data_IF_769509239017
#
_entry.id   IF_769509239017
#
_cell.length_a   1.000
_cell.length_b   1.000
_cell.length_c   1.000
_cell.angle_alpha   90.00
_cell.angle_beta   90.00
_cell.angle_gamma   90.00
#
_symmetry.space_group_name_H-M   'P 1'
#
loop_
_entity.id
_entity.type
_entity.pdbx_description
1 polymer ?
#
# COMPACT_ATOMS: atom_id res chain seq x y z
N UNK A 1 -86.73 -7.33 10.82
CA UNK A 1 -85.33 -7.90 11.28
C UNK A 1 -84.02 -7.02 10.48
N UNK A 2 -84.06 -5.73 10.28
CA UNK A 2 -82.47 -5.14 9.43
C UNK A 2 -81.58 -5.27 10.23
N UNK A 3 -80.93 -5.99 8.77
CA UNK A 3 -78.93 -6.01 8.94
C UNK A 3 -78.48 -4.68 8.97
N UNK A 4 -77.87 -4.02 9.84
CA UNK A 4 -77.05 -2.76 9.59
C UNK A 4 -75.67 -2.94 9.22
N UNK A 5 -75.79 -2.80 8.30
CA UNK A 5 -73.89 -3.18 7.45
C UNK A 5 -72.97 -1.98 7.66
N UNK A 6 -72.00 -2.10 8.41
CA UNK A 6 -71.46 -1.57 8.55
C UNK A 6 -70.24 -1.45 7.99
N UNK A 7 -69.68 -0.24 7.03
CA UNK A 7 -68.94 0.17 6.32
C UNK A 7 -67.51 0.47 6.96
N UNK A 8 -66.74 -0.50 7.56
CA UNK A 8 -64.99 -0.05 7.21
C UNK A 8 -64.84 0.79 6.71
N UNK A 9 -64.05 2.26 6.21
CA UNK A 9 -63.31 3.14 5.82
C UNK A 9 -61.77 2.53 6.49
N UNK A 10 -61.08 2.57 5.44
CA UNK A 10 -60.18 2.58 5.69
C UNK A 10 -59.19 3.57 4.92
N UNK A 11 -58.77 4.29 5.86
CA UNK A 11 -57.56 5.65 5.74
C UNK A 11 -56.54 5.23 5.14
N UNK A 12 -55.64 4.92 4.25
CA UNK A 12 -54.65 5.10 4.02
C UNK A 12 -54.09 6.58 3.91
N UNK A 13 -53.25 6.39 4.88
CA UNK A 13 -52.31 8.20 4.80
C UNK A 13 -51.12 7.29 4.06
N UNK A 14 -50.67 8.50 2.91
CA UNK A 14 -49.25 8.00 2.52
C UNK A 14 -48.60 8.51 3.12
N UNK A 15 -47.27 7.42 3.22
CA UNK A 15 -45.95 7.65 4.01
C UNK A 15 -45.25 8.60 2.87
N UNK A 16 -44.45 9.67 3.56
CA UNK A 16 -43.66 10.27 2.30
C UNK A 16 -42.29 9.80 2.99
N UNK A 17 -41.93 8.97 1.80
CA UNK A 17 -40.82 8.39 2.05
C UNK A 17 -39.68 9.43 1.84
N UNK A 18 -38.76 10.42 2.67
CA UNK A 18 -38.23 11.45 2.47
C UNK A 18 -36.68 10.46 2.28
N UNK A 19 -36.53 10.70 0.99
CA UNK A 19 -35.06 10.42 0.76
C UNK A 19 -33.89 11.21 0.76
N UNK A 20 -33.25 10.73 1.65
CA UNK A 20 -32.18 11.16 2.63
C UNK A 20 -31.18 11.17 1.18
N UNK A 21 -30.95 12.80 1.26
CA UNK A 21 -30.32 13.02 0.21
C UNK A 21 -28.32 12.45 0.85
N UNK A 22 -28.12 11.62 0.33
CA UNK A 22 -27.08 10.75 0.92
C UNK A 22 -26.01 11.56 0.37
N UNK A 23 -25.00 12.50 0.35
CA UNK A 23 -24.10 13.44 0.52
C UNK A 23 -22.90 12.32 0.19
N UNK A 24 -22.56 11.66 -1.06
CA UNK A 24 -20.89 11.27 -0.82
C UNK A 24 -19.99 11.36 -0.03
N UNK A 25 -19.38 10.82 1.10
CA UNK A 25 -18.51 11.13 2.44
C UNK A 25 -17.54 11.35 1.44
N UNK A 26 -17.08 12.09 2.50
CA UNK A 26 -15.40 13.23 1.58
C UNK A 26 -14.57 11.29 1.74
N UNK A 27 -13.16 12.00 1.05
CA UNK A 27 -12.53 10.43 0.91
C UNK A 27 -11.61 10.80 2.10
N UNK A 28 -11.44 10.01 2.92
CA UNK A 28 -10.31 10.02 4.05
C UNK A 28 -9.14 9.97 3.20
N UNK A 29 -8.34 10.74 3.55
CA UNK A 29 -6.81 10.76 3.31
C UNK A 29 -6.15 9.61 4.45
N UNK A 30 -5.17 9.04 4.07
CA UNK A 30 -4.13 8.38 5.13
C UNK A 30 -2.97 9.01 6.13
N UNK A 31 -2.27 9.99 5.76
CA UNK A 31 -1.59 10.39 5.80
C UNK A 31 -2.16 11.32 7.31
N UNK A 32 -3.42 11.90 7.60
CA UNK A 32 -3.60 12.51 8.96
C UNK A 32 -3.79 11.74 9.57
N UNK A 33 -4.24 10.64 9.57
CA UNK A 33 -4.13 8.69 10.84
C UNK A 33 -3.16 8.76 11.01
N UNK A 34 -1.72 9.34 10.81
CA UNK A 34 -0.59 9.08 11.19
C UNK A 34 -0.58 10.14 12.30
N UNK A 35 -1.19 11.55 12.34
CA UNK A 35 -0.98 12.88 13.34
C UNK A 35 -0.89 12.48 14.89
N UNK A 36 -1.09 11.27 15.11
CA UNK A 36 -1.76 10.72 16.66
C UNK A 36 -0.06 10.05 17.12
N UNK A 37 0.48 10.00 16.15
CA UNK A 37 2.22 9.06 16.35
C UNK A 37 3.08 10.70 16.92
N UNK A 38 3.43 9.98 17.94
CA UNK A 38 4.64 11.22 18.18
C UNK A 38 6.20 11.27 17.80
N UNK A 39 5.97 10.43 16.60
CA UNK A 39 7.12 10.53 15.33
C UNK A 39 6.58 11.26 14.22
N UNK A 40 5.46 11.48 14.01
CA UNK A 40 4.85 12.72 13.31
C UNK A 40 4.15 14.01 14.15
N UNK A 41 4.39 14.87 13.20
CA UNK A 41 3.66 16.23 13.19
C UNK A 41 2.95 16.66 11.77
N UNK A 42 1.89 17.10 12.04
CA UNK A 42 0.74 17.47 11.28
C UNK A 42 1.35 19.22 10.67
N UNK A 43 1.09 19.24 9.42
CA UNK A 43 0.95 20.92 8.74
C UNK A 43 0.06 20.76 7.83
N UNK A 44 -0.78 22.10 8.45
CA UNK A 44 -1.96 22.57 7.60
C UNK A 44 -1.34 23.66 6.50
N UNK A 45 -1.53 23.20 5.47
CA UNK A 45 -1.50 23.82 4.10
C UNK A 45 -1.90 25.40 4.07
N UNK A 46 -1.35 26.26 3.56
CA UNK A 46 -1.13 27.67 3.35
C UNK A 46 -1.53 27.81 2.06
N UNK A 47 -2.32 28.95 1.00
CA UNK A 47 -1.85 29.44 0.35
C UNK A 47 -0.55 29.75 -0.44
N UNK A 48 -0.71 29.36 -1.80
CA UNK A 48 0.77 29.67 -2.14
C UNK A 48 1.84 27.99 -2.08
N UNK A 49 1.21 27.15 -1.46
CA UNK A 49 2.63 26.64 -0.87
C UNK A 49 2.50 24.94 -1.64
N UNK A 50 3.59 24.63 -2.20
CA UNK A 50 3.23 23.28 -2.79
C UNK A 50 4.74 22.12 -2.40
N UNK A 51 4.40 21.25 -2.81
CA UNK A 51 5.72 20.05 -2.33
C UNK A 51 6.95 20.58 -2.66
N UNK A 52 6.92 21.35 -3.90
CA UNK A 52 8.75 21.73 -3.87
C UNK A 52 8.94 22.43 -3.22
N UNK A 53 8.09 24.06 -2.57
CA UNK A 53 7.99 25.35 -1.81
C UNK A 53 8.75 24.71 0.10
N UNK A 54 7.85 23.63 0.11
CA UNK A 54 7.82 22.69 1.64
C UNK A 54 8.90 21.91 1.83
N UNK A 55 9.00 21.48 0.51
CA UNK A 55 10.44 19.85 0.60
C UNK A 55 11.14 20.69 -0.13
N UNK A 56 12.53 21.63 -0.44
CA UNK A 56 13.23 21.93 -2.07
C UNK A 56 14.06 20.45 -2.16
N UNK A 57 14.58 20.04 -0.62
CA UNK A 57 15.44 18.56 -0.98
C UNK A 57 14.59 17.61 -1.86
N UNK A 58 14.90 16.80 -2.99
CA UNK A 58 13.97 15.85 -3.71
C UNK A 58 13.80 14.64 -2.64
N UNK A 59 15.21 14.19 -1.82
CA UNK A 59 14.65 12.95 -1.14
C UNK A 59 13.73 13.05 0.10
N UNK A 60 13.92 14.21 0.88
CA UNK A 60 13.06 14.32 1.68
C UNK A 60 11.35 14.75 1.58
N UNK A 61 11.12 15.35 0.42
CA UNK A 61 9.71 15.39 -0.53
C UNK A 61 9.55 13.82 -1.05
N UNK A 62 10.31 13.36 -1.05
CA UNK A 62 10.02 11.73 -1.95
C UNK A 62 9.43 10.95 -0.26
N UNK A 63 9.96 11.31 0.56
CA UNK A 63 9.52 10.78 2.21
C UNK A 63 8.84 11.43 2.40
N UNK A 64 7.78 11.93 2.85
CA UNK A 64 6.99 13.13 2.61
C UNK A 64 5.70 12.82 1.97
N UNK A 65 6.29 12.93 1.14
CA UNK A 65 5.27 11.91 -0.22
C UNK A 65 4.57 10.37 0.40
N UNK A 66 5.96 9.68 0.20
CA UNK A 66 5.34 8.61 0.49
C UNK A 66 4.68 8.67 2.14
N UNK A 67 5.04 8.92 3.32
CA UNK A 67 3.96 8.76 4.28
C UNK A 67 2.82 9.51 3.74
N UNK A 68 2.83 10.39 3.23
CA UNK A 68 1.02 10.98 2.93
C UNK A 68 0.42 10.28 1.99
N UNK A 69 1.29 9.10 1.00
CA UNK A 69 0.23 8.18 0.14
C UNK A 69 0.14 8.75 -0.60
N UNK A 70 0.81 9.66 -1.07
CA UNK A 70 0.44 10.85 -2.43
C UNK A 70 1.34 11.69 -2.79
N UNK A 71 1.37 11.99 -4.00
CA UNK A 71 2.49 13.16 -4.62
C UNK A 71 2.12 14.01 -5.38
N UNK A 72 0.14 13.68 -5.49
CA UNK A 72 -0.85 14.75 -5.99
C UNK A 72 -0.51 16.22 -5.23
N UNK A 73 -0.81 17.27 -6.28
CA UNK A 73 -1.28 18.75 -5.78
C UNK A 73 -1.03 19.06 -4.65
N UNK A 74 -0.95 19.47 -3.79
CA UNK A 74 -1.76 20.22 -2.20
C UNK A 74 -2.26 21.68 -2.21
N UNK A 75 -3.48 21.82 -1.62
CA UNK A 75 -3.78 23.16 -1.54
C UNK A 75 -4.15 23.24 -0.43
N UNK A 76 -4.45 24.44 -0.07
CA UNK A 76 -4.82 25.18 0.85
C UNK A 76 -5.99 24.69 1.94
N UNK A 77 -5.70 24.46 2.72
CA UNK A 77 -6.56 23.54 4.07
C UNK A 77 -5.77 22.19 4.06
N UNK A 78 -5.44 21.86 3.26
CA UNK A 78 -5.14 20.29 3.64
C UNK A 78 -4.10 20.00 4.53
N UNK A 79 -4.16 19.26 4.87
CA UNK A 79 -3.21 18.26 6.18
C UNK A 79 -2.38 17.57 6.36
N UNK A 80 -0.98 17.40 6.14
CA UNK A 80 -0.12 16.66 5.63
C UNK A 80 0.86 16.08 6.97
N UNK A 81 1.26 14.96 6.97
CA UNK A 81 2.11 14.39 7.85
C UNK A 81 3.65 14.51 7.37
N UNK A 82 4.43 14.86 8.28
CA UNK A 82 5.99 14.94 8.33
C UNK A 82 6.38 14.11 9.53
N UNK A 83 7.56 13.79 9.02
CA UNK A 83 8.24 12.99 10.47
C UNK A 83 9.10 14.52 11.68
N UNK A 84 9.33 13.82 12.54
CA UNK A 84 9.80 14.63 13.48
C UNK A 84 10.86 14.82 13.21
N UNK A 85 12.14 14.16 12.68
CA UNK A 85 12.90 14.29 12.26
C UNK A 85 13.43 13.92 10.86
N UNK A 86 12.86 14.50 10.44
CA UNK A 86 12.68 14.07 8.52
C UNK A 86 14.21 14.10 8.04
N UNK A 87 15.59 15.05 9.18
CA UNK A 87 16.79 14.65 8.14
C UNK A 87 17.54 13.44 8.68
N UNK A 88 17.02 12.60 9.39
CA UNK A 88 17.24 11.17 10.10
C UNK A 88 16.43 9.75 9.14
N UNK A 89 15.61 10.72 8.89
CA UNK A 89 14.50 9.34 8.03
C UNK A 89 14.91 9.00 6.76
N UNK A 90 14.80 7.79 6.47
CA UNK A 90 15.00 6.90 5.72
C UNK A 90 13.88 6.01 5.41
N UNK A 91 13.78 6.14 3.40
CA UNK A 91 12.62 4.72 3.23
C UNK A 91 12.21 3.77 3.88
N UNK A 92 13.39 3.32 4.89
CA UNK A 92 13.09 1.85 5.26
C UNK A 92 12.73 1.69 6.47
N UNK A 93 12.47 2.87 7.62
CA UNK A 93 12.75 3.62 8.83
C UNK A 93 11.10 3.85 8.91
N UNK A 94 10.43 4.33 7.69
CA UNK A 94 9.50 5.06 7.62
C UNK A 94 8.42 3.74 7.05
N UNK A 95 8.57 2.69 6.70
CA UNK A 95 7.81 1.32 6.51
C UNK A 95 6.86 1.32 7.23
N UNK A 96 5.75 1.30 6.56
CA UNK A 96 4.39 0.76 7.09
C UNK A 96 4.90 -1.08 7.33
N UNK A 97 5.75 -1.34 6.33
CA UNK A 97 5.45 -3.07 6.47
C UNK A 97 7.09 -3.13 7.69
N UNK A 98 7.11 -4.92 7.86
CA UNK A 98 8.48 -5.24 8.91
C UNK A 98 9.88 -5.29 7.94
N UNK A 99 10.79 -5.34 8.49
CA UNK A 99 12.03 -4.93 7.69
C UNK A 99 12.34 -6.63 7.44
N UNK A 100 11.72 -7.50 7.64
CA UNK A 100 12.26 -8.77 7.72
C UNK A 100 10.48 -9.53 8.19
N UNK A 101 10.70 -10.60 6.75
CA UNK A 101 9.41 -11.83 6.96
C UNK A 101 10.23 -12.98 7.83
N UNK A 102 9.23 -13.94 8.13
CA UNK A 102 9.78 -15.30 8.44
C UNK A 102 9.48 -16.23 7.62
N UNK A 103 10.68 -17.25 7.38
CA UNK A 103 10.12 -18.41 7.00
C UNK A 103 10.81 -18.45 4.93
N UNK A 104 10.82 -19.79 4.53
CA UNK A 104 11.34 -19.25 3.22
C UNK A 104 10.54 -18.54 2.17
N UNK A 105 11.10 -17.93 1.71
CA UNK A 105 10.48 -16.37 0.85
C UNK A 105 11.39 -17.19 -1.04
N UNK A 106 10.28 -16.54 -1.63
CA UNK A 106 10.78 -16.12 -3.11
C UNK A 106 10.54 -14.62 -3.17
N UNK A 107 11.19 -14.00 -4.13
CA UNK A 107 10.93 -12.52 -4.47
C UNK A 107 9.61 -12.29 -4.43
N UNK A 108 8.95 -11.31 -3.66
CA UNK A 108 7.93 -11.00 -3.51
C UNK A 108 7.06 -9.67 -3.70
N UNK A 109 6.21 -9.30 -4.23
CA UNK A 109 5.24 -7.79 -4.07
C UNK A 109 3.96 -7.99 -2.52
N UNK A 110 4.26 -7.62 -1.58
CA UNK A 110 3.01 -7.36 -0.47
C UNK A 110 2.16 -6.26 -1.13
N UNK A 111 0.78 -6.24 -1.55
CA UNK A 111 0.12 -5.54 -2.01
C UNK A 111 -0.88 -5.18 -0.47
N UNK A 112 -0.39 -4.10 0.12
CA UNK A 112 -1.72 -3.84 1.25
C UNK A 112 -2.66 -2.52 1.48
N UNK A 113 -3.89 -3.18 0.94
CA UNK A 113 -4.59 -1.66 0.76
C UNK A 113 -5.05 -0.66 2.11
N UNK A 114 -5.43 -1.84 3.01
CA UNK A 114 -5.77 -0.65 4.67
C UNK A 114 -3.93 0.45 4.76
N UNK A 115 -2.74 -0.15 4.47
CA UNK A 115 -1.67 0.59 4.26
C UNK A 115 -1.61 1.18 3.65
N UNK A 116 -2.28 1.58 2.01
CA UNK A 116 -2.01 2.05 1.14
C UNK A 116 -0.72 1.89 0.40
N UNK A 117 -0.25 1.01 0.26
CA UNK A 117 1.19 0.99 0.31
C UNK A 117 1.57 -1.07 -0.20
N UNK A 118 2.67 -0.11 -1.09
CA UNK A 118 3.32 -1.96 -1.60
C UNK A 118 4.55 -2.16 -0.80
N UNK A 119 4.91 -3.39 -0.61
CA UNK A 119 6.48 -3.80 -0.38
C UNK A 119 7.07 -5.38 -0.99
N UNK A 120 8.01 -4.75 -1.50
CA UNK A 120 9.27 -5.79 -1.92
C UNK A 120 9.85 -6.29 -1.08
N UNK A 121 9.77 -7.62 -1.37
CA UNK A 121 11.06 -8.78 -0.31
C UNK A 121 11.31 -9.33 -1.36
N UNK A 122 13.28 -9.63 -0.69
CA UNK A 122 13.81 -10.49 -1.83
C UNK A 122 13.73 -11.94 -0.84
N UNK A 123 14.23 -12.96 -1.72
CA UNK A 123 14.55 -14.23 -1.05
C UNK A 123 15.07 -14.67 -0.07
N UNK A 124 15.71 -13.90 0.76
CA UNK A 124 16.03 -13.63 2.22
C UNK A 124 14.80 -13.31 3.12
N UNK A 125 13.88 -12.61 2.75
CA UNK A 125 12.67 -12.15 3.51
C UNK A 125 12.71 -10.41 3.78
N UNK A 126 14.20 -9.89 3.03
CA UNK A 126 14.27 -8.57 3.54
C UNK A 126 13.20 -7.51 2.90
N UNK A 127 12.67 -6.88 3.27
CA UNK A 127 12.65 -5.78 2.76
C UNK A 127 13.69 -5.03 2.18
N UNK A 128 12.99 -4.57 0.79
CA UNK A 128 14.36 -3.99 -0.20
C UNK A 128 13.80 -2.68 -0.89
N UNK A 129 12.29 -2.28 -0.50
CA UNK A 129 12.00 -1.50 -0.56
C UNK A 129 10.25 -1.23 -0.91
N UNK A 130 9.90 0.31 -0.75
CA UNK A 130 8.23 -0.03 -0.46
C UNK A 130 8.15 1.55 -1.09
N UNK A 131 6.58 1.41 -1.30
CA UNK A 131 5.89 2.78 -2.03
C UNK A 131 4.75 2.94 -1.33
N UNK A 132 3.80 3.75 -1.88
CA UNK A 132 1.93 4.18 -2.40
C UNK A 132 1.83 3.68 -3.08
N UNK A 133 0.63 3.88 -2.94
CA UNK A 133 -0.64 3.10 -3.62
C UNK A 133 -1.66 3.63 -3.77
N UNK A 134 -2.62 3.73 -4.97
CA UNK A 134 -3.41 3.71 -4.71
C UNK A 134 -4.54 2.56 -5.51
N UNK A 135 -5.28 1.84 -4.46
CA UNK A 135 -6.21 0.62 -5.44
C UNK A 135 -7.53 1.20 -5.39
N UNK A 136 -7.99 -0.16 -6.09
CA UNK A 136 -9.70 0.54 -6.26
C UNK A 136 -10.60 0.61 -5.46
N UNK A 137 -11.12 1.68 -5.98
CA UNK A 137 -12.28 2.16 -5.27
C UNK A 137 -13.14 1.21 -4.94
N UNK A 138 -14.02 1.51 -3.90
CA UNK A 138 -15.76 1.13 -3.29
C UNK A 138 -16.52 1.19 -4.17
N UNK A 139 -16.54 2.24 -5.26
CA UNK A 139 -17.59 2.79 -6.32
C UNK A 139 -16.83 3.39 -7.15
N UNK A 140 -17.24 2.47 -8.53
CA UNK A 140 -16.70 3.31 -9.83
C UNK A 140 -17.61 4.49 -10.35
N UNK A 141 -16.72 5.69 -10.33
CA UNK A 141 -18.17 7.23 -10.72
C UNK A 141 -18.61 6.78 -12.37
N UNK A 142 -17.88 5.49 -13.08
CA UNK A 142 -18.79 5.33 -14.01
C UNK A 142 -19.57 4.14 -14.09
N UNK A 143 -19.61 3.17 -13.01
CA UNK A 143 -20.71 2.37 -12.82
C UNK A 143 -20.80 1.46 -11.60
N UNK A 144 -22.32 1.44 -11.34
CA UNK A 144 -22.50 1.01 -10.31
C UNK A 144 -22.31 -0.07 -9.60
N UNK A 145 -20.85 -0.41 -10.02
CA UNK A 145 -20.26 -1.83 -9.71
C UNK A 145 -19.05 -1.41 -8.94
N UNK A 146 -18.70 -2.35 -7.88
CA UNK A 146 -17.43 -1.92 -6.82
C UNK A 146 -15.80 -2.12 -8.19
N UNK A 147 -15.31 -1.16 -7.77
CA UNK A 147 -13.89 -0.83 -8.69
C UNK A 147 -13.11 -1.80 -8.04
N UNK A 148 -13.43 -2.69 -6.67
CA UNK A 148 -12.21 -3.27 -5.79
C UNK A 148 -11.10 -3.85 -6.51
N UNK A 149 -9.50 -3.70 -6.14
CA UNK A 149 -8.57 -4.36 -6.41
C UNK A 149 -9.09 -6.12 -5.83
N UNK A 150 -8.82 -6.89 -6.65
CA UNK A 150 -8.43 -8.45 -6.32
C UNK A 150 -7.70 -8.47 -5.54
N UNK A 151 -8.40 -9.85 -4.40
CA UNK A 151 -7.52 -10.00 -3.63
C UNK A 151 -6.99 -11.64 -3.67
N UNK A 152 -5.81 -12.04 -2.78
CA UNK A 152 -5.53 -13.39 -3.59
C UNK A 152 -3.62 -13.41 -3.77
N UNK A 153 -3.12 -14.61 -4.04
CA UNK A 153 -1.45 -14.44 -4.38
C UNK A 153 -1.57 -14.73 -5.85
N UNK A 154 -0.88 -14.16 -6.36
CA UNK A 154 -0.80 -14.06 -7.85
C UNK A 154 0.71 -14.17 -8.42
N UNK A 155 1.10 -14.07 -9.62
CA UNK A 155 2.33 -13.66 -10.22
C UNK A 155 2.38 -13.02 -11.60
N UNK A 156 2.98 -12.40 -11.34
CA UNK A 156 3.45 -11.61 -12.90
C UNK A 156 4.17 -12.30 -14.49
N UNK A 157 2.91 -12.29 -15.11
CA UNK A 157 2.68 -13.52 -16.06
C UNK A 157 3.32 -12.13 -17.53
N UNK A 158 3.06 -11.00 -17.20
CA UNK A 158 3.26 -9.89 -18.13
C UNK A 158 3.65 -8.31 -17.63
N UNK A 159 4.98 -7.83 -18.81
CA UNK A 159 4.82 -6.59 -18.12
C UNK A 159 5.62 -5.92 -19.70
N UNK A 160 5.31 -4.33 -19.84
CA UNK A 160 5.15 -3.73 -20.62
C UNK A 160 6.26 -2.38 -19.95
N UNK A 161 6.88 -1.52 -20.74
CA UNK A 161 7.45 -0.78 -20.50
C UNK A 161 6.92 1.22 -20.57
N UNK A 162 7.04 1.90 -20.74
CA UNK A 162 6.50 3.84 -20.25
C UNK A 162 5.49 3.77 -20.95
N UNK A 163 5.14 3.24 -22.02
CA UNK A 163 4.28 3.05 -23.31
C UNK A 163 2.99 2.23 -23.06
N UNK A 164 3.17 1.38 -21.81
CA UNK A 164 1.48 0.31 -21.41
C UNK A 164 0.82 1.52 -21.68
N UNK A 165 -0.80 0.43 -21.59
CA UNK A 165 -1.87 1.48 -22.01
C UNK A 165 -2.89 0.61 -21.50
N UNK A 166 -4.01 0.84 -20.77
CA UNK A 166 -5.45 0.16 -21.12
C UNK A 166 -5.78 -0.39 -21.75
N UNK A 167 -6.05 -1.55 -22.22
CA UNK A 167 -6.97 -1.83 -23.16
C UNK A 167 -8.14 -2.30 -22.93
N UNK A 168 -8.59 -2.00 -21.90
CA UNK A 168 -10.00 -2.09 -21.06
C UNK A 168 -11.03 -0.55 -20.85
N UNK A 169 -9.73 0.25 -20.70
CA UNK A 169 -10.82 1.66 -20.69
C UNK A 169 -9.57 2.38 -21.50
N UNK A 170 -9.50 2.72 -22.45
CA UNK A 170 -8.62 3.78 -23.64
C UNK A 170 -8.74 5.31 -23.10
N UNK A 171 -7.23 5.99 -23.05
CA UNK A 171 -7.40 6.92 -22.79
C UNK A 171 -8.41 8.23 -23.77
N UNK A 172 -9.55 8.86 -22.66
CA UNK A 172 -10.57 9.24 -23.14
C UNK A 172 -11.98 9.12 -22.98
N UNK A 173 -11.70 7.60 -22.56
CA UNK A 173 -12.89 6.72 -22.10
C UNK A 173 -13.00 5.87 -20.71
N UNK A 174 -12.60 6.96 -19.41
CA UNK A 174 -11.97 6.45 -18.55
C UNK A 174 -10.87 5.61 -18.76
N UNK A 175 -10.09 5.46 -19.35
CA UNK A 175 -8.79 4.93 -19.37
C UNK A 175 -7.22 5.66 -19.31
N UNK A 176 -6.47 4.92 -17.81
CA UNK A 176 -5.59 5.91 -17.89
C UNK A 176 -3.80 5.59 -18.63
N UNK A 177 -3.02 6.05 -18.70
CA UNK A 177 -1.88 5.27 -19.01
C UNK A 177 -1.34 4.32 -17.94
N UNK A 178 -0.54 3.84 -18.01
CA UNK A 178 -0.30 2.56 -17.33
C UNK A 178 1.28 2.16 -17.62
N UNK A 179 2.28 3.25 -17.25
CA UNK A 179 3.75 3.34 -17.57
C UNK A 179 4.10 2.22 -16.79
N UNK A 180 5.36 1.57 -17.12
CA UNK A 180 5.58 0.16 -16.52
C UNK A 180 4.45 -0.85 -15.53
N UNK A 181 3.72 -1.07 -16.69
CA UNK A 181 2.44 -1.98 -16.48
C UNK A 181 2.91 -3.55 -16.20
N UNK A 182 2.85 -4.47 -14.96
CA UNK A 182 3.17 -5.37 -14.60
C UNK A 182 1.70 -6.24 -14.18
N UNK A 183 1.32 -7.17 -15.10
CA UNK A 183 -0.06 -7.53 -14.71
C UNK A 183 0.13 -8.64 -14.20
N UNK A 184 -0.74 -9.43 -13.18
CA UNK A 184 -0.51 -10.38 -12.68
C UNK A 184 -2.07 -11.04 -11.96
N UNK A 185 -3.15 -10.42 -13.01
CA UNK A 185 -3.92 -11.14 -12.87
C UNK A 185 -4.95 -11.16 -14.29
N UNK A 186 -5.54 -11.28 -15.16
CA UNK A 186 -6.12 -10.87 -16.26
C UNK A 186 -5.83 -9.58 -16.64
N UNK A 187 -6.69 -8.69 -16.47
CA UNK A 187 -6.34 -6.70 -16.72
C UNK A 187 -5.83 -6.22 -15.10
N UNK A 188 -5.67 -7.10 -14.28
CA UNK A 188 -5.14 -6.31 -13.19
C UNK A 188 -3.87 -6.17 -13.44
N UNK A 189 -2.81 -4.74 -12.99
CA UNK A 189 -1.77 -5.14 -13.05
C UNK A 189 -1.19 -3.88 -12.00
N UNK A 190 -0.26 -3.81 -11.50
CA UNK A 190 0.86 -3.13 -11.04
C UNK A 190 1.29 -1.77 -12.29
N UNK A 191 1.28 -0.53 -11.73
CA UNK A 191 1.60 0.26 -12.64
C UNK A 191 1.64 1.65 -12.06
N UNK A 192 2.60 2.44 -13.34
CA UNK A 192 2.56 3.72 -12.57
C UNK A 192 1.61 4.66 -12.89
N UNK A 193 1.42 5.81 -12.27
CA UNK A 193 0.58 6.74 -12.33
C UNK A 193 0.66 7.89 -11.55
N UNK A 194 0.10 8.89 -12.70
CA UNK A 194 0.31 10.36 -12.19
C UNK A 194 -1.27 10.87 -11.10
N UNK A 195 -1.51 9.81 -10.55
CA UNK A 195 -2.80 10.28 -9.95
C UNK A 195 -2.59 8.95 -8.62
N UNK A 196 -2.10 9.47 -7.54
CA UNK A 196 -2.04 8.92 -6.33
C UNK A 196 -2.35 9.88 -5.20
N UNK A 197 -3.60 9.91 -4.58
CA UNK A 197 -4.65 10.77 -3.93
C UNK A 197 -4.04 10.69 -2.70
N UNK A 198 -4.00 9.42 -2.17
CA UNK A 198 -3.63 9.24 -0.52
C UNK A 198 -5.05 8.50 -0.26
N UNK A 199 -5.93 7.76 -1.13
CA UNK A 199 -6.95 7.28 -0.73
C UNK A 199 -6.99 5.69 -2.19
N UNK A 200 -8.11 5.01 -1.76
CA UNK A 200 -8.43 4.02 -2.97
C UNK A 200 -9.09 4.57 -4.18
N UNK A 201 -8.64 5.01 -5.25
CA UNK A 201 -8.97 5.68 -6.37
C UNK A 201 -9.41 5.47 -7.69
N UNK A 202 -8.46 3.89 -8.30
CA UNK A 202 -8.32 3.09 -9.15
C UNK A 202 -9.31 2.13 -9.49
N UNK A 203 -9.46 2.29 -10.76
CA UNK A 203 -10.70 0.89 -10.87
C UNK A 203 -9.96 -0.28 -11.41
N UNK A 204 -9.28 -1.27 -10.42
CA UNK A 204 -9.19 -2.13 -9.60
C UNK A 204 -7.53 -2.02 -9.80
N UNK A 205 -6.79 -1.77 -10.66
CA UNK A 205 -5.22 -1.73 -11.08
C UNK A 205 -4.52 -1.04 -9.67
N UNK A 206 -3.63 -1.42 -9.64
CA UNK A 206 -2.96 -0.83 -8.26
C UNK A 206 -1.54 0.26 -8.74
N UNK A 207 -2.61 1.65 -8.68
CA UNK A 207 -1.52 2.65 -9.13
C UNK A 207 -0.34 2.66 -8.15
N UNK A 208 0.88 3.33 -8.62
CA UNK A 208 1.74 3.73 -7.59
C UNK A 208 2.54 4.65 -8.71
N UNK A 209 3.66 5.58 -7.69
CA UNK A 209 4.64 6.62 -8.01
C UNK A 209 5.23 5.50 -9.32
N UNK A 210 5.58 6.47 -10.41
CA UNK A 210 6.18 6.32 -11.98
C UNK A 210 7.16 5.94 -11.61
N UNK A 211 8.01 6.35 -10.73
CA UNK A 211 9.37 5.97 -10.31
C UNK A 211 9.48 4.89 -9.33
N UNK A 212 8.43 4.16 -9.12
CA UNK A 212 8.70 2.66 -8.41
C UNK A 212 8.16 1.62 -9.30
N UNK A 213 6.96 2.11 -10.01
CA UNK A 213 6.71 0.68 -11.11
C UNK A 213 7.57 0.69 -11.98
N UNK A 214 8.85 1.91 -12.54
CA UNK A 214 10.21 1.27 -13.15
C UNK A 214 10.74 0.87 -12.96
N UNK A 215 11.10 0.77 -11.39
CA UNK A 215 11.84 0.03 -10.79
C UNK A 215 11.68 -1.23 -10.66
N UNK A 216 10.37 -1.63 -10.12
CA UNK A 216 9.90 -2.78 -9.93
C UNK A 216 9.73 -3.48 -11.35
N UNK A 217 9.50 -2.85 -12.23
CA UNK A 217 9.77 -3.46 -13.74
C UNK A 217 10.72 -3.61 -14.20
N UNK A 218 11.83 -2.90 -14.18
CA UNK A 218 13.01 -3.10 -14.69
C UNK A 218 13.98 -3.64 -14.10
N UNK A 219 14.25 -3.76 -12.77
CA UNK A 219 14.76 -4.39 -11.74
C UNK A 219 14.26 -5.02 -10.63
N UNK A 220 13.13 -5.09 -10.44
CA UNK A 220 12.81 -6.60 -9.58
C UNK A 220 11.97 -7.61 -9.88
N UNK A 221 11.41 -7.18 -11.20
CA UNK A 221 10.01 -8.14 -11.44
C UNK A 221 10.61 -8.98 -12.52
N UNK A 222 10.49 -10.57 -12.15
CA UNK A 222 10.41 -11.47 -13.54
C UNK A 222 8.78 -11.69 -13.67
N UNK A 223 9.20 -11.87 -14.97
CA UNK A 223 8.01 -12.93 -15.19
C UNK A 223 7.42 -14.44 -15.62
N UNK A 224 6.63 -15.05 -15.05
CA UNK A 224 6.20 -16.14 -15.44
C UNK A 224 6.84 -16.81 -17.36
N UNK A 225 7.59 -17.61 -17.01
CA UNK A 225 8.00 -18.22 -18.28
C UNK A 225 8.50 -19.42 -18.15
N UNK A 226 8.25 -20.73 -19.20
CA UNK A 226 8.67 -22.20 -18.96
C UNK A 226 9.98 -22.19 -18.46
N UNK A 227 10.83 -21.72 -18.72
CA UNK A 227 12.58 -21.33 -18.02
C UNK A 227 13.02 -21.50 -17.34
N UNK A 228 11.65 -20.02 -16.58
CA UNK A 228 11.42 -20.60 -14.90
C UNK A 228 10.74 -20.90 -14.05
N UNK A 229 9.85 -22.48 -14.57
CA UNK A 229 8.65 -23.21 -14.46
C UNK A 229 7.47 -22.53 -14.03
N UNK A 230 7.27 -21.46 -14.84
CA UNK A 230 6.30 -20.00 -14.68
C UNK A 230 6.78 -19.71 -13.35
N UNK A 231 7.90 -19.53 -12.47
CA UNK A 231 7.62 -19.15 -11.32
C UNK A 231 7.94 -17.41 -11.64
N UNK A 232 7.20 -16.50 -12.20
CA UNK A 232 7.13 -15.25 -11.94
C UNK A 232 7.03 -14.57 -11.21
N UNK A 233 7.50 -13.20 -10.57
CA UNK A 233 7.60 -12.41 -8.87
C UNK A 233 6.60 -12.53 -8.28
N UNK A 234 5.95 -12.79 -7.17
CA UNK A 234 4.99 -13.46 -6.38
C UNK A 234 4.39 -12.02 -6.29
N UNK A 235 2.93 -12.05 -6.05
CA UNK A 235 1.91 -10.82 -5.99
C UNK A 235 1.08 -10.94 -4.98
N UNK A 236 1.56 -10.33 -3.74
CA UNK A 236 0.14 -10.83 -2.35
C UNK A 236 -0.62 -9.81 -2.11
N UNK A 237 -2.11 -9.37 -2.65
CA UNK A 237 -2.33 -8.72 -2.65
C UNK A 237 -3.45 -8.91 -1.07
N UNK A 238 -3.15 -8.26 -0.60
CA UNK A 238 -4.20 -8.81 1.01
C UNK A 238 -5.57 -7.95 1.05
N UNK A 239 -6.73 -8.38 1.40
CA UNK A 239 -8.07 -7.74 1.91
C UNK A 239 -7.92 -6.82 2.31
N UNK A 240 -9.13 -5.44 2.11
CA UNK A 240 -9.30 -4.43 2.47
C UNK A 240 -9.96 -5.37 3.99
N UNK A 241 -9.68 -4.26 5.34
CA UNK A 241 -10.48 -4.74 6.50
C UNK A 241 -10.94 -3.49 6.89
N UNK A 242 -10.66 -2.58 6.31
CA UNK A 242 -11.57 -1.53 7.35
C UNK A 242 -10.76 -0.95 8.15
N UNK A 243 -9.74 -1.40 9.02
CA UNK A 243 -9.08 -1.11 9.91
C UNK A 243 -8.01 0.26 9.56
N UNK A 244 -7.91 0.97 9.84
CA UNK A 244 -7.30 2.37 10.01
C UNK A 244 -5.94 1.98 10.33
N UNK A 245 -4.89 2.42 9.69
CA UNK A 245 -3.68 2.13 9.82
C UNK A 245 -3.52 2.26 11.96
N UNK A 246 -2.86 1.38 11.96
CA UNK A 246 -2.39 1.62 13.31
C UNK A 246 -0.62 2.03 13.38
N UNK A 247 0.25 2.49 13.72
CA UNK A 247 1.77 2.31 13.73
C UNK A 247 1.67 1.29 14.69
N UNK A 248 2.22 -0.15 14.08
CA UNK A 248 2.85 -1.62 15.03
C UNK A 248 3.80 -0.90 16.22
N UNK A 249 3.56 -1.37 17.34
CA UNK A 249 4.97 -0.82 18.57
C UNK A 249 5.60 -1.31 18.19
N UNK A 250 6.24 -2.15 17.21
CA UNK A 250 7.14 -2.63 16.51
C UNK A 250 8.56 -1.29 15.72
N UNK A 251 7.55 0.07 15.34
CA UNK A 251 8.02 0.97 14.66
C UNK A 251 8.44 2.06 15.68
N UNK A 252 8.08 1.65 16.95
CA UNK A 252 8.23 2.63 18.26
C UNK A 252 9.01 2.82 19.46
N UNK A 253 9.61 1.22 19.18
CA UNK A 253 10.70 0.69 19.55
C UNK A 253 12.39 1.14 19.21
N UNK A 254 12.23 2.35 19.41
CA UNK A 254 14.18 2.81 19.34
C UNK A 254 14.95 1.59 19.56
N UNK A 255 15.83 1.74 18.93
CA UNK A 255 17.61 0.48 19.04
C UNK A 255 17.30 1.08 20.65
N UNK A 256 17.29 0.94 21.36
CA UNK A 256 17.89 0.84 23.08
C UNK A 256 19.31 1.29 22.82
N UNK A 257 20.30 1.81 23.34
CA UNK A 257 21.58 1.95 22.62
C UNK A 257 22.21 1.04 23.48
N UNK A 258 22.97 -0.41 23.22
CA UNK A 258 23.87 -1.51 23.92
C UNK A 258 25.00 -0.53 24.26
N UNK A 259 24.25 -0.31 25.75
CA UNK A 259 25.42 -0.13 26.37
C UNK A 259 26.39 -1.02 26.91
N UNK A 260 27.73 -0.62 26.27
CA UNK A 260 28.96 -1.64 26.74
C UNK A 260 29.23 -2.28 27.87
N UNK A 261 28.53 -3.05 27.94
CA UNK A 261 28.79 -3.99 29.95
C UNK A 261 30.24 -4.49 29.37
N UNK A 262 31.15 -4.11 30.08
CA UNK A 262 32.70 -4.31 30.28
C UNK A 262 33.23 -6.24 30.49
N UNK A 263 34.06 -6.37 29.51
CA UNK A 263 33.96 -7.49 29.78
C UNK A 263 35.08 -8.20 31.30
N UNK A 264 34.30 -8.49 31.46
CA UNK A 264 35.53 -9.35 33.01
C UNK A 264 35.71 -10.50 32.17
N UNK A 265 37.23 -10.70 32.49
CA UNK A 265 38.30 -11.84 32.86
C UNK A 265 37.37 -12.65 33.55
N UNK A 266 37.74 -14.18 32.93
CA UNK A 266 37.52 -15.50 33.57
C UNK A 266 37.68 -16.58 32.54
N UNK A 267 38.98 -16.77 32.98
CA UNK A 267 39.51 -18.14 32.88
C UNK A 267 39.06 -19.08 32.04
N UNK A 268 40.38 -19.72 31.05
CA UNK A 268 40.53 -20.87 30.20
C UNK A 268 40.01 -22.39 31.28
N UNK A 269 38.88 -23.15 30.47
CA UNK A 269 39.32 -24.25 30.73
C UNK A 269 38.83 -25.00 29.49
N UNK A 270 40.07 -25.98 29.01
CA UNK A 270 39.89 -26.95 27.75
C UNK A 270 39.19 -28.34 28.08
N UNK A 271 38.85 -28.68 27.11
CA UNK A 271 38.05 -29.34 26.82
C UNK A 271 37.78 -30.26 25.69
N UNK A 272 38.59 -30.55 25.24
CA UNK A 272 39.08 -30.99 23.93
C UNK A 272 37.34 -32.57 23.39
N UNK A 273 36.81 -32.21 22.27
CA UNK A 273 35.84 -33.96 21.66
C UNK A 273 36.35 -33.85 20.31
N UNK A 274 36.85 -34.55 19.74
CA UNK A 274 37.41 -34.98 18.87
C UNK A 274 35.66 -35.28 17.82
N UNK A 275 35.66 -35.11 16.95
CA UNK A 275 34.55 -35.29 15.82
C UNK A 275 34.98 -36.58 15.16
N UNK A 276 34.45 -37.49 15.14
CA UNK A 276 34.79 -38.97 14.16
C UNK A 276 33.37 -38.93 12.84
N UNK A 277 34.16 -38.53 11.86
CA UNK A 277 33.32 -38.63 10.70
C UNK A 277 33.05 -40.04 10.14
N UNK A 278 31.85 -40.34 10.01
CA UNK A 278 30.53 -41.75 9.31
C UNK A 278 31.23 -41.94 8.50
N UNK A 279 32.19 -42.06 6.86
CA UNK A 279 32.22 -42.32 6.05
C UNK A 279 33.18 -43.11 5.57
N UNK A 280 33.17 -44.74 5.93
CA UNK A 280 34.37 -46.09 5.44
C UNK A 280 33.42 -47.02 6.07
N UNK A 281 32.72 -47.08 5.05
CA UNK A 281 32.65 -49.17 5.11
C UNK A 281 31.62 -49.28 3.74
N UNK A 282 32.07 -50.31 2.85
CA UNK A 282 31.57 -50.73 1.66
C UNK A 282 30.37 -50.34 0.95
#
# INVERSE_FOLDING_TARGET
MMKRLLTVVALCLPVAVMAENITPAKPVYYGPGLCASPQYQCIKISSGQSWEKLFPDEQQRDLVQRINRSYNSIWPGKEIVVPRDLANATMLNLSPFPQKIDGEHEREIIVDQDKLAWGAYDEQGQLVKWGPIASGSDKCSDSRKACRTLTGIFRVFSKEGPLCKSNIFPIGKGGAKMPYCMYFHKGFALHGSDDIPGYRASHGCVRMFTRDAKWLNEEFVTISKEQNRFMGTLVVVRPVTGKAYQPTQAALEEPTSRTSKAVGTGKTQSGGRAWVNPDSAS
#
